data_IF_081389614068
#
_entry.id   IF_081389614068
#
_cell.length_a   1.000
_cell.length_b   1.000
_cell.length_c   1.000
_cell.angle_alpha   90.00
_cell.angle_beta   90.00
_cell.angle_gamma   90.00
#
_symmetry.space_group_name_H-M   'P 1'
#
loop_
_entity.id
_entity.type
_entity.pdbx_description
1 polymer ?
#
# COMPACT_ATOMS: atom_id res chain seq x y z
N UNK A 1 27.97 -3.28 -15.14
CA UNK A 1 27.11 -2.14 -15.97
C UNK A 1 26.59 -1.77 -15.36
N UNK A 2 26.38 -0.69 -14.60
CA UNK A 2 25.22 0.25 -14.34
C UNK A 2 24.08 -0.19 -15.08
N UNK A 3 22.76 -0.15 -14.31
CA UNK A 3 21.34 -0.01 -14.64
C UNK A 3 21.52 0.88 -15.36
N UNK A 4 21.51 1.93 -15.12
CA UNK A 4 21.88 3.52 -15.98
C UNK A 4 22.79 3.15 -17.15
N UNK A 5 23.42 2.55 -17.59
CA UNK A 5 24.15 2.15 -18.30
C UNK A 5 23.75 1.16 -19.69
N UNK A 6 22.76 0.58 -19.03
CA UNK A 6 21.79 0.25 -19.77
C UNK A 6 20.55 0.70 -20.29
N UNK A 7 20.04 1.41 -20.03
CA UNK A 7 18.82 2.07 -20.08
C UNK A 7 19.52 3.24 -21.06
N UNK A 8 20.21 3.78 -21.09
CA UNK A 8 21.37 5.09 -22.10
C UNK A 8 21.35 4.21 -23.19
N UNK A 9 21.81 2.81 -23.06
CA UNK A 9 22.71 2.18 -24.41
C UNK A 9 21.10 1.79 -25.10
N UNK A 10 20.26 1.45 -24.31
CA UNK A 10 18.48 1.08 -25.41
C UNK A 10 17.85 2.25 -25.56
N UNK A 11 18.22 3.52 -25.05
CA UNK A 11 17.88 4.80 -25.51
C UNK A 11 18.13 5.27 -26.83
N UNK A 12 19.35 4.80 -26.97
CA UNK A 12 19.94 4.99 -28.31
C UNK A 12 19.91 4.36 -29.44
N UNK A 13 19.23 3.12 -29.08
CA UNK A 13 18.60 2.23 -30.47
C UNK A 13 17.25 2.12 -30.54
N UNK A 14 16.67 2.95 -29.84
CA UNK A 14 14.92 3.34 -30.05
C UNK A 14 14.91 4.58 -30.81
N UNK A 15 13.97 4.73 -31.67
CA UNK A 15 13.39 6.12 -32.64
C UNK A 15 13.10 7.06 -31.62
N UNK A 16 13.15 8.14 -31.80
CA UNK A 16 12.75 9.26 -30.84
C UNK A 16 11.58 9.65 -30.99
N UNK A 17 10.90 9.72 -31.81
CA UNK A 17 9.00 9.40 -31.57
C UNK A 17 9.06 8.24 -30.71
N UNK A 18 9.15 7.03 -30.46
CA UNK A 18 9.03 6.01 -29.18
C UNK A 18 9.79 6.44 -27.93
N UNK A 19 10.47 7.03 -28.02
CA UNK A 19 11.07 7.22 -26.41
C UNK A 19 10.68 8.55 -26.15
N UNK A 20 9.89 9.76 -26.93
CA UNK A 20 9.33 10.85 -26.28
C UNK A 20 7.65 9.97 -25.93
N UNK A 21 7.46 9.03 -26.19
CA UNK A 21 5.88 7.96 -26.12
C UNK A 21 6.10 7.65 -24.94
N UNK A 22 7.05 7.20 -24.70
CA UNK A 22 7.79 6.01 -23.65
C UNK A 22 7.79 6.82 -22.11
N UNK A 23 8.62 8.47 -22.55
CA UNK A 23 8.66 9.09 -21.47
C UNK A 23 7.49 9.69 -21.13
N UNK A 24 6.48 10.13 -21.94
CA UNK A 24 5.92 10.66 -21.21
C UNK A 24 4.44 9.56 -20.41
N UNK A 25 4.44 8.77 -20.93
CA UNK A 25 3.82 7.60 -20.59
C UNK A 25 3.79 6.66 -18.86
N UNK A 26 5.28 6.30 -19.12
CA UNK A 26 5.80 5.48 -17.93
C UNK A 26 5.85 6.19 -16.74
N UNK A 27 6.51 6.80 -16.85
CA UNK A 27 6.82 7.56 -15.55
C UNK A 27 5.14 8.31 -14.82
N UNK A 28 4.38 8.47 -15.53
CA UNK A 28 3.10 8.76 -14.77
C UNK A 28 2.18 7.76 -14.44
N UNK A 29 1.96 6.63 -15.07
CA UNK A 29 1.48 5.20 -14.55
C UNK A 29 1.37 4.75 -13.04
N UNK A 30 2.15 5.25 -12.28
CA UNK A 30 2.15 4.83 -10.84
C UNK A 30 1.78 5.99 -10.39
N UNK A 31 1.53 7.50 -10.23
CA UNK A 31 1.05 8.11 -9.84
C UNK A 31 -0.29 8.55 -9.88
N UNK A 32 -0.62 8.01 -11.26
CA UNK A 32 -2.04 8.44 -11.78
C UNK A 32 -2.69 6.65 -11.32
N UNK A 33 -2.12 6.12 -11.37
CA UNK A 33 -3.07 4.58 -10.55
C UNK A 33 -3.23 4.91 -9.10
N UNK A 34 -2.19 5.79 -8.20
CA UNK A 34 -2.41 6.29 -6.80
C UNK A 34 -3.75 7.22 -6.22
N UNK A 35 -3.76 8.19 -8.06
CA UNK A 35 -4.95 9.04 -7.80
C UNK A 35 -5.87 8.39 -8.41
N UNK A 36 -6.11 7.82 -9.11
CA UNK A 36 -7.36 6.85 -9.49
C UNK A 36 -7.98 6.25 -8.61
N UNK A 37 -7.21 5.42 -7.94
CA UNK A 37 -7.94 5.06 -6.80
C UNK A 37 -8.47 5.74 -5.62
N UNK A 38 -7.95 6.80 -5.58
CA UNK A 38 -8.37 7.61 -4.52
C UNK A 38 -9.68 8.24 -4.94
N UNK A 39 -9.91 8.36 -6.40
CA UNK A 39 -10.99 8.57 -6.77
C UNK A 39 -11.75 7.63 -6.98
N UNK A 40 -11.84 6.39 -7.49
CA UNK A 40 -12.99 5.42 -7.19
C UNK A 40 -13.43 5.20 -5.93
N UNK A 41 -12.54 5.38 -4.54
CA UNK A 41 -13.02 5.02 -3.19
C UNK A 41 -13.83 6.71 -3.17
N UNK A 42 -13.69 7.70 -3.34
CA UNK A 42 -14.34 8.69 -3.44
C UNK A 42 -15.51 8.74 -4.34
N UNK A 43 -15.55 8.34 -5.10
CA UNK A 43 -17.24 7.73 -5.89
C UNK A 43 -17.59 6.89 -5.02
N UNK A 44 -17.14 6.05 -4.48
CA UNK A 44 -17.91 4.58 -4.02
C UNK A 44 -18.30 5.51 -2.78
N UNK A 45 -17.85 6.25 -1.65
CA UNK A 45 -18.20 6.86 -0.54
C UNK A 45 -19.14 7.79 -0.90
N UNK A 46 -18.89 8.82 -1.88
CA UNK A 46 -20.13 9.11 -2.58
C UNK A 46 -21.58 8.54 -2.87
N UNK A 47 -21.62 7.95 -3.60
CA UNK A 47 -22.56 7.04 -3.87
C UNK A 47 -23.34 5.94 -2.67
N UNK A 48 -22.16 5.54 -1.94
CA UNK A 48 -23.07 4.56 -0.50
C UNK A 48 -23.98 6.23 0.22
N UNK A 49 -23.64 7.18 0.25
CA UNK A 49 -24.62 8.01 0.89
C UNK A 49 -25.98 7.76 0.54
N UNK A 50 -26.46 7.76 -1.14
CA UNK A 50 -27.90 7.53 -1.29
C UNK A 50 -28.11 6.25 -0.98
N UNK A 51 -27.45 5.32 -0.30
CA UNK A 51 -27.87 3.77 -0.42
C UNK A 51 -27.03 3.48 1.34
N UNK A 52 -27.68 3.76 2.19
CA UNK A 52 -26.70 3.43 4.11
C UNK A 52 -26.52 1.51 3.46
N UNK A 53 -25.40 1.22 3.44
CA UNK A 53 -24.75 -0.38 3.97
C UNK A 53 -24.45 -0.53 2.28
N UNK A 54 -24.41 0.11 1.34
CA UNK A 54 -24.39 -0.37 -0.22
C UNK A 54 -22.84 0.09 -0.43
N UNK A 55 -22.10 0.61 0.18
CA UNK A 55 -20.22 0.76 0.44
C UNK A 55 -19.68 -0.28 -0.01
N UNK A 56 -20.14 -1.90 0.74
CA UNK A 56 -19.20 -2.98 0.18
C UNK A 56 -19.43 -2.94 -1.38
N UNK A 57 -20.98 -3.07 -1.77
CA UNK A 57 -21.22 -3.33 -2.74
C UNK A 57 -20.94 -2.93 -3.86
N UNK A 58 -20.58 -1.19 -4.34
CA UNK A 58 -20.12 -0.14 -4.48
C UNK A 58 -18.36 -0.44 -4.97
N UNK A 59 -18.02 -0.66 -3.79
CA UNK A 59 -16.52 -1.12 -3.96
C UNK A 59 -16.23 -2.29 -4.67
N UNK A 60 -17.04 -3.63 -4.13
CA UNK A 60 -17.23 -4.81 -5.41
C UNK A 60 -17.41 -4.83 -6.57
N UNK A 61 -18.58 -3.41 -6.91
CA UNK A 61 -18.70 -3.31 -8.67
C UNK A 61 -17.96 -2.35 -9.20
N UNK A 62 -16.90 -1.79 -8.98
CA UNK A 62 -15.66 -0.51 -9.43
C UNK A 62 -14.79 -2.20 -9.22
N UNK A 63 -14.34 -2.66 -8.28
CA UNK A 63 -13.34 -3.83 -8.78
C UNK A 63 -14.01 -4.59 -9.63
N UNK A 64 -15.34 -5.44 -9.65
CA UNK A 64 -15.30 -6.14 -11.00
C UNK A 64 -15.28 -5.36 -12.23
N UNK A 65 -15.69 -4.36 -12.09
CA UNK A 65 -15.77 -3.52 -13.51
C UNK A 65 -14.26 -3.43 -13.80
N UNK A 66 -13.08 -2.73 -13.20
CA UNK A 66 -11.98 -2.89 -13.35
C UNK A 66 -11.40 -4.14 -13.82
N UNK A 67 -11.61 -5.63 -12.91
CA UNK A 67 -10.97 -6.52 -13.27
C UNK A 67 -11.62 -7.08 -14.73
N UNK A 68 -12.81 -6.69 -15.31
CA UNK A 68 -12.98 -6.94 -16.67
C UNK A 68 -12.27 -5.66 -17.61
N UNK A 69 -12.52 -4.45 -17.38
CA UNK A 69 -11.81 -3.35 -18.18
C UNK A 69 -9.90 -4.07 -18.36
N UNK A 70 -9.24 -3.76 -17.39
CA UNK A 70 -7.93 -4.18 -17.21
C UNK A 70 -7.74 -5.12 -17.83
N UNK A 71 -8.62 -6.60 -17.62
CA UNK A 71 -8.41 -7.67 -18.51
C UNK A 71 -8.74 -7.64 -20.02
N UNK A 72 -9.75 -6.44 -20.81
CA UNK A 72 -9.69 -6.68 -21.92
C UNK A 72 -9.00 -5.95 -22.90
N UNK A 73 -8.32 -4.99 -21.68
CA UNK A 73 -6.56 -3.99 -22.32
C UNK A 73 -5.27 -5.25 -22.57
N UNK A 74 -5.18 -6.25 -20.97
CA UNK A 74 -4.73 -7.28 -21.28
C UNK A 74 -5.01 -8.57 -23.07
N UNK A 75 -5.98 -8.94 -22.98
CA UNK A 75 -6.17 -9.18 -24.14
C UNK A 75 -6.33 -8.79 -25.80
N UNK A 76 -6.20 -7.74 -25.79
CA UNK A 76 -5.74 -6.57 -27.06
C UNK A 76 -4.29 -6.32 -26.94
N UNK A 77 -3.09 -7.09 -26.31
CA UNK A 77 -1.64 -6.99 -26.01
C UNK A 77 -1.10 -7.61 -27.61
N UNK A 78 -0.40 -7.60 -28.46
CA UNK A 78 0.38 -7.88 -29.07
C UNK A 78 1.70 -8.12 -28.66
N UNK A 79 2.59 -8.65 -27.34
CA UNK A 79 3.49 -8.67 -27.36
C UNK A 79 4.48 -9.60 -28.17
N UNK A 80 4.41 -10.15 -29.10
CA UNK A 80 4.65 -11.05 -30.50
C UNK A 80 5.37 -9.79 -31.19
N UNK A 81 5.39 -8.88 -31.65
CA UNK A 81 5.34 -7.64 -32.98
C UNK A 81 6.39 -6.52 -32.47
N UNK A 82 7.21 -7.05 -31.10
CA UNK A 82 7.87 -5.62 -31.16
C UNK A 82 9.46 -6.20 -31.13
N UNK A 83 10.19 -5.00 -31.38
CA UNK A 83 11.88 -4.92 -31.28
C UNK A 83 12.19 -5.23 -29.81
N UNK A 84 13.37 -6.12 -29.44
CA UNK A 84 13.63 -6.75 -28.37
C UNK A 84 14.03 -5.50 -27.77
N UNK A 85 14.76 -4.57 -28.22
CA UNK A 85 15.35 -3.38 -27.40
C UNK A 85 14.10 -2.42 -26.98
N UNK A 86 13.36 -2.07 -27.54
CA UNK A 86 11.68 -1.92 -27.41
C UNK A 86 10.92 -2.56 -25.86
N UNK A 87 10.97 -3.72 -25.99
CA UNK A 87 10.85 -4.90 -24.88
C UNK A 87 11.69 -4.59 -23.41
N UNK A 88 12.92 -4.65 -23.94
CA UNK A 88 13.88 -4.26 -23.05
C UNK A 88 13.76 -3.03 -22.26
N UNK A 89 13.76 -1.79 -22.97
CA UNK A 89 13.27 -0.75 -22.69
C UNK A 89 12.49 -0.25 -21.40
N UNK A 90 11.11 -0.83 -22.25
CA UNK A 90 9.75 -0.56 -21.41
C UNK A 90 10.16 -1.29 -20.36
N UNK A 91 10.34 -2.66 -20.03
CA UNK A 91 10.56 -3.42 -19.26
C UNK A 91 11.71 -2.31 -18.21
N UNK A 92 12.21 -2.29 -18.24
CA UNK A 92 13.28 -1.28 -17.31
C UNK A 92 12.75 0.08 -17.01
N UNK A 93 11.92 0.63 -17.67
CA UNK A 93 10.99 1.54 -17.33
C UNK A 93 9.51 1.44 -16.50
N UNK A 94 9.46 0.25 -16.21
CA UNK A 94 8.54 -0.30 -15.27
C UNK A 94 8.30 -1.66 -14.59
N UNK A 95 9.76 -1.55 -14.24
CA UNK A 95 9.76 -2.34 -13.08
C UNK A 95 9.61 -1.98 -11.93
N UNK A 96 9.70 -1.22 -11.11
CA UNK A 96 9.18 -0.13 -10.35
C UNK A 96 7.40 -0.59 -10.15
N UNK A 97 6.97 -0.50 -11.06
CA UNK A 97 5.57 -0.52 -11.39
C UNK A 97 5.09 -2.29 -10.78
N UNK A 98 5.82 -3.34 -11.43
CA UNK A 98 5.90 -4.59 -11.24
C UNK A 98 6.36 -5.04 -10.10
N UNK A 99 7.33 -4.35 -9.25
CA UNK A 99 7.80 -4.90 -8.23
C UNK A 99 6.87 -4.35 -6.89
N UNK A 100 6.18 -3.46 -6.75
CA UNK A 100 5.18 -2.86 -6.20
C UNK A 100 4.13 -3.65 -5.80
N UNK A 101 3.99 -4.26 -7.46
CA UNK A 101 2.58 -5.52 -7.54
C UNK A 101 3.07 -6.74 -7.02
N UNK A 102 4.32 -7.16 -7.16
CA UNK A 102 4.81 -8.11 -6.45
C UNK A 102 4.69 -8.10 -5.01
N UNK A 103 4.65 -7.22 -4.57
CA UNK A 103 5.22 -6.79 -3.33
C UNK A 103 3.62 -7.14 -2.69
N UNK A 104 2.86 -6.65 -3.11
CA UNK A 104 1.48 -6.24 -2.86
C UNK A 104 0.87 -8.11 -2.87
N UNK A 105 1.14 -8.44 -3.47
CA UNK A 105 0.98 -10.03 -3.94
C UNK A 105 1.32 -11.02 -2.82
N UNK A 106 2.60 -10.95 -2.40
CA UNK A 106 3.54 -11.52 -1.08
C UNK A 106 2.95 -10.97 -0.26
N UNK A 107 2.58 -9.52 0.20
CA UNK A 107 2.01 -9.48 1.16
C UNK A 107 0.20 -10.08 1.58
N UNK A 108 -0.47 -9.55 0.59
CA UNK A 108 -1.42 -10.18 0.59
C UNK A 108 -1.69 -11.65 1.08
N UNK A 109 -0.54 -12.68 0.59
CA UNK A 109 -0.27 -13.58 0.72
C UNK A 109 -0.02 -14.38 2.36
N UNK A 110 0.73 -13.62 2.87
CA UNK A 110 1.13 -14.09 4.39
C UNK A 110 -0.14 -13.94 5.11
N UNK A 111 -0.17 -15.28 5.08
CA UNK A 111 -1.74 -16.21 5.81
C UNK A 111 -2.14 -15.38 7.69
N UNK A 112 -1.12 -14.84 7.70
CA UNK A 112 -1.06 -14.23 8.86
C UNK A 112 -1.66 -12.97 8.76
N UNK A 113 -2.01 -11.72 8.03
CA UNK A 113 -2.43 -10.89 8.09
C UNK A 113 -3.58 -10.38 8.23
N UNK A 114 -4.17 -11.05 8.99
CA UNK A 114 -5.58 -11.21 9.19
C UNK A 114 -6.40 -12.18 10.47
N UNK A 115 -5.32 -12.10 11.23
CA UNK A 115 -5.53 -12.88 12.28
C UNK A 115 -6.81 -12.33 12.86
N UNK A 116 -7.86 -13.28 13.91
CA UNK A 116 -8.59 -12.79 14.31
C UNK A 116 -7.96 -12.51 15.97
N UNK A 117 -7.73 -11.00 15.60
CA UNK A 117 -6.87 -10.19 16.68
C UNK A 117 -7.47 -10.76 17.95
N UNK A 118 -6.80 -10.86 18.91
CA UNK A 118 -7.42 -11.40 20.06
C UNK A 118 -8.20 -9.74 20.80
N UNK A 119 -9.19 -9.85 20.95
CA UNK A 119 -10.14 -8.67 21.35
C UNK A 119 -9.83 -8.05 22.88
N UNK A 120 -8.89 -7.49 22.56
CA UNK A 120 -8.04 -6.67 23.91
C UNK A 120 -8.91 -5.48 24.48
N UNK A 121 -9.69 -6.16 24.70
CA UNK A 121 -10.51 -5.36 25.74
C UNK A 121 -10.08 -5.27 27.10
N UNK A 122 -8.50 -4.43 27.27
CA UNK A 122 -7.55 -4.02 28.46
C UNK A 122 -8.32 -2.69 28.80
N UNK A 123 -9.38 -3.06 29.54
CA UNK A 123 -9.53 -2.29 31.16
C UNK A 123 -8.93 -1.18 31.71
N UNK A 124 -8.47 -0.05 31.35
CA UNK A 124 -7.74 1.13 32.56
C UNK A 124 -6.77 1.77 31.70
N UNK A 125 -6.34 1.29 30.17
CA UNK A 125 -5.58 2.44 29.24
C UNK A 125 -6.81 3.76 29.09
N UNK A 126 -6.63 4.75 29.71
CA UNK A 126 -7.38 5.90 29.78
C UNK A 126 -7.38 6.06 28.00
N UNK A 127 -8.08 6.47 27.03
CA UNK A 127 -8.10 7.27 26.16
C UNK A 127 -6.79 8.39 25.57
N UNK A 128 -5.62 7.94 25.30
CA UNK A 128 -4.65 9.12 25.08
C UNK A 128 -5.19 9.68 23.77
N UNK A 129 -5.70 10.88 23.30
CA UNK A 129 -5.64 11.34 22.17
C UNK A 129 -4.17 11.57 21.17
N UNK A 130 -4.21 11.66 20.24
CA UNK A 130 -3.02 12.04 19.66
C UNK A 130 -2.09 13.10 20.06
N UNK A 131 -2.93 14.55 20.66
CA UNK A 131 -2.94 15.51 21.29
C UNK A 131 -2.17 15.09 22.76
N UNK A 132 -1.99 14.31 22.94
CA UNK A 132 -1.20 14.08 24.56
C UNK A 132 0.22 13.09 24.60
N UNK A 133 0.43 12.96 23.51
CA UNK A 133 1.53 11.67 22.72
C UNK A 133 3.30 12.49 23.96
N UNK A 134 3.22 13.93 24.14
CA UNK A 134 4.63 14.22 25.08
C UNK A 134 4.00 13.70 26.32
N UNK A 135 3.14 13.42 26.70
CA UNK A 135 2.29 13.42 28.83
C UNK A 135 2.92 12.25 28.84
N UNK A 136 3.35 10.90 27.77
CA UNK A 136 3.23 9.54 27.96
C UNK A 136 4.63 9.44 29.18
N UNK A 137 4.50 9.42 30.23
CA UNK A 137 5.84 9.28 30.86
C UNK A 137 6.21 7.49 30.83
N UNK A 138 7.26 8.15 30.31
CA UNK A 138 8.27 7.00 29.27
C UNK A 138 8.66 5.59 30.06
N UNK A 139 8.97 5.95 31.95
CA UNK A 139 9.33 4.79 32.58
C UNK A 139 8.78 3.69 32.93
N UNK A 140 7.42 4.11 33.12
CA UNK A 140 6.08 2.97 33.35
C UNK A 140 5.63 2.72 32.60
N UNK A 141 5.06 3.03 31.57
CA UNK A 141 4.24 2.53 30.00
C UNK A 141 5.87 1.45 29.31
N UNK A 142 6.70 1.46 29.81
CA UNK A 142 7.60 0.29 28.82
C UNK A 142 7.46 -1.41 29.53
N UNK A 143 7.47 -1.39 30.86
CA UNK A 143 6.89 -2.43 31.65
C UNK A 143 5.54 -3.06 31.58
N UNK A 144 4.36 -2.00 31.28
CA UNK A 144 3.27 -2.34 30.15
C UNK A 144 3.19 -3.15 28.95
N UNK A 145 3.85 -2.75 28.18
CA UNK A 145 3.98 -2.66 27.14
C UNK A 145 4.75 -3.96 26.60
N UNK A 146 5.74 -4.49 27.89
CA UNK A 146 6.64 -5.82 27.36
C UNK A 146 5.86 -7.23 27.69
N UNK A 147 4.93 -7.07 28.19
CA UNK A 147 3.77 -8.32 28.25
C UNK A 147 2.83 -8.48 26.82
N UNK A 148 2.58 -7.53 26.43
CA UNK A 148 1.89 -7.36 24.84
C UNK A 148 2.98 -8.01 24.23
N UNK A 149 4.12 -7.46 23.98
CA UNK A 149 5.48 -7.36 23.30
C UNK A 149 5.68 -8.92 23.15
N UNK A 150 6.02 -9.66 24.41
CA UNK A 150 6.23 -11.22 24.64
C UNK A 150 5.22 -11.99 24.28
N UNK A 151 3.85 -11.94 24.74
CA UNK A 151 2.77 -12.75 23.77
C UNK A 151 2.80 -12.80 22.39
N UNK A 152 2.89 -11.36 21.90
CA UNK A 152 2.89 -11.14 20.51
C UNK A 152 3.84 -12.02 19.66
N UNK A 153 5.64 -11.83 20.11
CA UNK A 153 6.63 -12.88 19.71
C UNK A 153 6.40 -14.07 19.94
N UNK A 154 5.64 -14.40 21.14
CA UNK A 154 5.85 -15.77 21.89
C UNK A 154 7.50 -16.20 22.19
N UNK A 155 7.90 -15.18 22.63
CA UNK A 155 9.17 -15.05 23.18
C UNK A 155 9.65 -13.84 24.23
N UNK A 156 10.66 -14.15 24.69
CA UNK A 156 11.21 -12.59 25.62
C UNK A 156 11.41 -11.58 25.11
N UNK A 157 11.18 -10.59 24.74
CA UNK A 157 11.48 -9.31 23.97
C UNK A 157 12.49 -8.50 25.30
N UNK A 158 13.52 -7.95 24.52
CA UNK A 158 14.36 -6.86 25.19
C UNK A 158 13.26 -5.60 25.43
N UNK A 159 14.28 -4.69 26.47
CA UNK A 159 13.26 -3.20 26.36
C UNK A 159 13.93 -2.13 25.23
N UNK A 160 15.27 -3.08 24.70
CA UNK A 160 15.33 -2.12 23.27
C UNK A 160 14.26 -2.30 21.90
N UNK A 161 13.97 -3.51 21.68
CA UNK A 161 12.56 -3.73 21.06
C UNK A 161 11.23 -2.98 21.53
N UNK A 162 10.66 -3.31 22.51
CA UNK A 162 9.80 -2.39 23.25
C UNK A 162 9.87 -1.27 22.77
N UNK A 163 11.04 -0.17 23.13
CA UNK A 163 11.34 1.23 22.85
C UNK A 163 11.00 1.45 21.74
N UNK A 164 11.57 0.27 20.64
CA UNK A 164 11.61 0.98 18.91
C UNK A 164 9.97 0.80 18.41
N UNK A 165 9.37 -0.15 18.74
CA UNK A 165 8.22 -0.47 18.50
C UNK A 165 6.93 0.81 19.42
N UNK A 166 7.43 1.35 20.54
CA UNK A 166 6.92 2.02 21.53
C UNK A 166 7.09 3.80 20.42
N UNK A 167 8.16 3.90 19.82
CA UNK A 167 8.59 4.96 19.07
C UNK A 167 7.84 4.76 17.96
N UNK A 168 7.91 3.75 17.30
CA UNK A 168 7.19 3.54 15.50
C UNK A 168 6.01 3.73 15.95
N UNK A 169 5.03 3.55 17.04
CA UNK A 169 3.99 3.78 17.44
C UNK A 169 3.29 5.29 17.59
N UNK A 170 3.92 5.68 18.13
CA UNK A 170 3.93 7.64 18.26
C UNK A 170 3.99 8.06 16.80
N UNK A 171 5.25 7.79 16.26
CA UNK A 171 5.17 8.25 14.98
C UNK A 171 4.05 8.13 13.83
N UNK A 172 3.76 6.85 13.53
CA UNK A 172 2.79 6.64 13.22
C UNK A 172 1.23 7.67 13.50
N UNK A 173 1.06 7.49 14.74
CA UNK A 173 0.01 7.77 15.08
C UNK A 173 0.47 9.64 14.98
N UNK A 174 1.10 9.96 14.95
CA UNK A 174 1.57 11.61 15.06
C UNK A 174 1.58 12.02 13.74
N UNK A 175 1.63 10.95 12.76
CA UNK A 175 1.78 11.83 11.37
C UNK A 175 0.81 10.80 10.12
N UNK A 176 0.50 9.54 10.37
CA UNK A 176 -0.14 8.72 9.26
C UNK A 176 -1.36 9.19 9.90
N UNK A 177 -2.23 9.21 10.92
CA UNK A 177 -3.48 9.85 11.38
C UNK A 177 -4.07 10.90 10.37
N UNK A 178 -3.08 12.42 10.90
CA UNK A 178 -3.28 13.52 10.44
C UNK A 178 -3.21 13.25 8.88
N UNK A 179 -2.42 12.63 7.70
CA UNK A 179 -2.59 12.64 6.39
C UNK A 179 -3.60 11.98 5.95
N UNK A 180 -4.54 10.96 6.82
CA UNK A 180 -5.87 10.47 6.72
C UNK A 180 -7.02 11.56 6.35
N UNK A 181 -7.03 13.10 6.44
CA UNK A 181 -7.49 14.15 6.53
C UNK A 181 -7.66 13.95 5.15
N UNK A 182 -9.12 13.23 4.18
CA UNK A 182 -9.84 13.94 3.51
C UNK A 182 -9.95 12.23 2.57
N UNK A 183 -9.60 11.43 3.39
CA UNK A 183 -9.62 9.99 2.54
C UNK A 183 -10.69 9.20 2.91
N UNK A 184 -11.65 8.81 1.88
CA UNK A 184 -13.39 9.27 2.09
C UNK A 184 -13.57 7.97 3.03
N UNK A 185 -12.73 6.76 3.04
CA UNK A 185 -13.13 5.71 3.88
C UNK A 185 -12.68 5.68 5.38
N UNK A 186 -11.71 6.26 5.39
CA UNK A 186 -10.61 7.03 6.75
C UNK A 186 -11.69 6.67 7.87
N UNK A 187 -11.16 5.76 8.63
CA UNK A 187 -11.87 5.80 10.35
C UNK A 187 -11.39 6.85 10.97
N UNK A 188 -12.56 7.79 11.34
CA UNK A 188 -11.98 9.18 12.11
C UNK A 188 -11.78 8.51 13.48
N UNK A 189 -12.02 7.27 14.32
CA UNK A 189 -12.05 7.41 15.96
C UNK A 189 -10.50 7.31 16.06
N UNK A 190 -10.56 8.19 17.43
CA UNK A 190 -9.10 7.86 18.06
C UNK A 190 -8.76 6.25 18.36
N UNK A 191 -7.39 5.96 18.58
CA UNK A 191 -6.35 4.82 18.47
C UNK A 191 -6.07 4.91 19.58
N UNK A 192 -6.81 4.29 20.84
CA UNK A 192 -5.65 3.90 22.05
C UNK A 192 -4.08 3.78 21.97
N UNK A 193 -2.91 3.77 22.33
CA UNK A 193 -2.04 4.01 21.80
C UNK A 193 -1.46 2.71 22.28
N UNK A 194 -1.89 1.86 23.48
CA UNK A 194 -1.56 0.48 22.91
C UNK A 194 -1.86 -0.60 22.02
N UNK A 195 -3.11 0.07 21.49
CA UNK A 195 -3.90 -1.04 20.26
C UNK A 195 -2.70 -0.61 19.19
N UNK A 196 -2.69 0.44 18.78
CA UNK A 196 -1.24 0.80 17.88
C UNK A 196 -0.17 0.22 17.83
N UNK A 197 0.30 0.18 19.43
CA UNK A 197 1.69 -0.59 19.65
C UNK A 197 1.35 -2.21 19.09
N UNK A 198 0.32 -2.26 19.77
CA UNK A 198 -0.32 -3.95 19.11
C UNK A 198 0.04 -4.10 17.95
N UNK A 199 -0.63 -2.99 16.92
CA UNK A 199 -0.47 -3.25 15.69
C UNK A 199 0.67 -3.36 14.77
N UNK A 200 1.77 -2.51 15.37
CA UNK A 200 3.34 -1.77 14.94
C UNK A 200 4.09 -3.44 15.40
N UNK A 201 4.02 -3.89 16.65
CA UNK A 201 4.93 -5.09 17.17
C UNK A 201 4.13 -6.37 15.99
N UNK A 202 2.88 -6.52 15.80
CA UNK A 202 2.40 -7.30 14.97
C UNK A 202 2.76 -6.92 13.50
N UNK A 203 2.76 -5.67 13.02
CA UNK A 203 3.74 -5.62 11.65
C UNK A 203 5.51 -5.85 11.71
N UNK A 204 6.30 -5.60 12.41
CA UNK A 204 7.67 -5.56 12.51
C UNK A 204 7.73 -7.34 12.77
N UNK A 205 6.85 -8.17 13.28
CA UNK A 205 6.60 -9.78 13.38
C UNK A 205 6.57 -9.86 11.64
N UNK A 206 5.64 -9.41 11.37
CA UNK A 206 5.42 -10.14 9.21
C UNK A 206 6.40 -9.79 8.69
N UNK A 207 7.16 -8.35 9.18
CA UNK A 207 8.73 -7.68 8.36
C UNK A 207 9.90 -8.75 8.32
N UNK A 208 9.40 -9.71 9.73
CA UNK A 208 10.56 -10.50 9.83
C UNK A 208 10.50 -12.56 9.22
N UNK A 209 9.08 -12.38 8.46
CA UNK A 209 8.69 -13.47 7.95
C UNK A 209 9.93 -13.62 6.74
N UNK A 210 10.41 -14.61 6.63
CA UNK A 210 11.31 -14.64 5.34
C UNK A 210 10.40 -15.10 4.41
N UNK A 211 9.48 -14.90 3.91
CA UNK A 211 8.38 -14.68 2.77
C UNK A 211 8.76 -13.25 2.48
N UNK A 212 8.64 -12.47 3.12
CA UNK A 212 8.70 -10.78 3.10
C UNK A 212 10.03 -10.72 2.52
N UNK A 213 11.09 -11.18 3.47
CA UNK A 213 12.23 -10.86 4.06
C UNK A 213 13.17 -11.36 2.91
N UNK A 214 12.81 -12.35 1.92
CA UNK A 214 13.31 -12.83 0.88
C UNK A 214 12.53 -12.60 -0.82
N UNK A 215 11.81 -11.30 -0.55
CA UNK A 215 11.43 -10.67 -1.57
C UNK A 215 12.51 -9.47 -2.07
N UNK A 216 13.10 -9.69 -3.26
CA UNK A 216 14.12 -8.64 -3.38
C UNK A 216 13.79 -7.26 -4.24
N UNK A 217 14.04 -6.05 -3.12
CA UNK A 217 12.58 -5.39 -3.80
C UNK A 217 13.67 -4.06 -4.83
N UNK A 218 12.90 -3.62 -5.61
CA UNK A 218 13.65 -2.17 -6.85
C UNK A 218 13.23 -1.23 -6.05
N UNK A 219 14.06 -0.34 -5.57
CA UNK A 219 14.24 0.76 -5.57
C UNK A 219 12.67 1.69 -6.00
N UNK A 220 11.97 2.37 -5.14
CA UNK A 220 11.05 3.35 -5.69
C UNK A 220 12.11 4.85 -5.94
N UNK A 221 11.47 4.89 -7.37
CA UNK A 221 12.34 5.99 -7.63
C UNK A 221 11.87 7.26 -7.25
N UNK A 222 10.86 7.30 -6.03
CA UNK A 222 10.78 8.59 -6.13
C UNK A 222 10.31 9.06 -4.34
N UNK A 223 11.25 10.32 -4.52
CA UNK A 223 11.95 11.18 -3.67
C UNK A 223 10.28 12.20 -2.63
N UNK A 224 8.85 10.82 -2.53
CA UNK A 224 7.89 11.77 -2.00
C UNK A 224 7.25 10.83 -1.54
N UNK A 225 7.77 10.23 -0.25
CA UNK A 225 7.14 9.36 0.59
C UNK A 225 7.03 10.88 2.12
N UNK A 226 6.02 11.73 2.05
CA UNK A 226 6.14 12.56 2.57
C UNK A 226 6.76 12.21 4.76
N UNK A 227 8.29 12.68 4.86
CA UNK A 227 8.83 12.82 6.06
C UNK A 227 7.75 11.57 7.17
N UNK A 228 7.89 10.78 7.41
CA UNK A 228 7.72 10.11 8.68
C UNK A 228 8.45 9.11 9.97
N UNK A 229 8.29 8.15 9.17
CA UNK A 229 8.57 6.57 9.95
C UNK A 229 9.79 6.30 9.67
N UNK A 230 10.27 6.32 8.52
CA UNK A 230 11.48 5.67 8.05
C UNK A 230 12.86 6.34 9.25
N UNK A 231 13.11 7.40 10.16
CA UNK A 231 13.90 7.74 10.67
C UNK A 231 13.78 7.12 12.11
N UNK A 232 12.84 6.33 12.40
CA UNK A 232 12.15 5.67 13.79
C UNK A 232 12.10 4.06 13.48
N UNK A 233 12.63 3.14 12.22
CA UNK A 233 13.16 2.15 11.78
C UNK A 233 14.20 2.39 11.60
N UNK A 234 14.83 1.35 12.27
CA UNK A 234 16.70 1.43 12.51
C UNK A 234 17.43 1.51 11.46
N UNK A 235 17.96 2.64 11.04
CA UNK A 235 18.77 3.38 10.57
C UNK A 235 18.72 4.46 9.30
N UNK A 236 19.34 4.37 8.04
CA UNK A 236 19.35 5.54 7.01
C UNK A 236 18.44 4.58 6.11
N UNK A 237 17.54 5.77 5.51
CA UNK A 237 17.02 5.66 4.27
C UNK A 237 16.94 4.50 3.46
N UNK A 238 16.63 3.62 3.40
CA UNK A 238 17.19 2.50 2.20
C UNK A 238 15.80 1.87 1.41
N UNK A 239 16.11 0.98 0.67
CA UNK A 239 15.64 0.16 -0.41
C UNK A 239 14.14 -0.75 0.20
N UNK A 240 14.87 -1.15 1.57
CA UNK A 240 13.42 -1.78 2.58
C UNK A 240 12.70 -1.34 3.30
N UNK A 241 12.51 0.18 3.58
CA UNK A 241 12.44 0.77 4.82
C UNK A 241 10.74 1.24 3.90
N UNK A 242 11.05 1.47 3.14
CA UNK A 242 9.08 1.66 2.01
C UNK A 242 8.41 0.61 2.32
N UNK A 243 9.10 -0.74 2.36
CA UNK A 243 7.91 -1.72 2.06
C UNK A 243 7.47 -1.83 3.83
N UNK A 244 8.51 -1.67 4.46
CA UNK A 244 8.45 -1.80 6.37
C UNK A 244 7.20 -0.86 6.53
N UNK A 245 7.08 1.00 5.90
CA UNK A 245 6.38 1.63 6.04
C UNK A 245 4.90 0.61 5.64
N UNK A 246 4.53 0.68 4.13
CA UNK A 246 3.60 -0.27 3.88
C UNK A 246 2.86 -1.41 4.56
N UNK A 247 4.11 -2.35 4.85
CA UNK A 247 3.51 -3.46 6.14
C UNK A 247 2.71 -2.48 7.15
N UNK A 248 3.85 -1.82 7.92
CA UNK A 248 3.17 -1.13 9.24
C UNK A 248 1.87 -0.37 8.93
N UNK A 249 1.20 0.36 7.60
CA UNK A 249 0.08 1.00 7.11
C UNK A 249 -0.48 0.10 7.17
N UNK A 250 -0.71 -0.94 5.97
CA UNK A 250 -1.87 -2.15 5.95
C UNK A 250 -1.93 -2.72 7.25
N UNK A 251 -0.83 -3.19 8.15
CA UNK A 251 -1.56 -3.56 9.94
C UNK A 251 -2.55 -2.84 10.41
N UNK A 252 -1.72 -1.92 10.76
CA UNK A 252 -2.56 -0.47 11.59
C UNK A 252 -4.25 -0.55 10.64
N UNK A 253 -4.12 -0.44 9.61
CA UNK A 253 -5.69 -0.13 8.97
C UNK A 253 -6.07 -1.41 9.10
N UNK A 254 -5.78 -2.60 9.47
CA UNK A 254 -6.50 -3.97 9.35
C UNK A 254 -6.88 -4.00 11.17
N UNK A 255 -5.83 -3.66 11.55
CA UNK A 255 -6.50 -3.65 13.14
C UNK A 255 -7.20 -2.84 13.38
N UNK A 256 -7.49 -1.21 12.75
CA UNK A 256 -8.43 -0.42 12.69
C UNK A 256 -9.73 -1.42 12.54
N UNK A 257 -9.97 -1.39 11.69
CA UNK A 257 -11.06 -1.96 10.53
C UNK A 257 -11.57 -3.05 11.50
N UNK A 258 -11.04 -4.30 12.49
CA UNK A 258 -10.78 -5.21 13.60
C UNK A 258 -11.57 -4.94 14.64
N UNK A 259 -10.81 -3.57 15.02
CA UNK A 259 -11.69 -2.78 16.47
C UNK A 259 -13.01 -2.34 16.11
N UNK A 260 -13.37 -1.68 15.17
CA UNK A 260 -14.58 -1.20 14.59
C UNK A 260 -15.89 -1.89 14.15
N UNK A 261 -15.26 -2.87 14.22
CA UNK A 261 -15.82 -4.53 13.07
C UNK A 261 -16.43 -3.55 11.91
N UNK A 262 -15.17 -3.29 11.34
CA UNK A 262 -15.53 -2.65 9.69
C UNK A 262 -14.81 -3.28 8.94
N UNK A 263 -14.17 -4.68 9.49
CA UNK A 263 -13.01 -5.73 8.38
C UNK A 263 -14.07 -5.97 7.05
N UNK A 264 -15.11 -5.94 6.99
CA UNK A 264 -16.01 -6.38 5.69
C UNK A 264 -15.58 -5.11 4.67
N UNK A 265 -15.73 -4.02 5.40
CA UNK A 265 -15.71 -2.46 4.35
C UNK A 265 -13.79 -2.79 4.09
N UNK A 266 -12.69 -2.61 4.88
CA UNK A 266 -11.62 -2.85 4.77
C UNK A 266 -11.31 -3.89 3.98
N UNK A 267 -11.64 -4.98 3.66
CA UNK A 267 -11.53 -6.35 2.82
C UNK A 267 -12.30 -5.28 1.76
N UNK A 268 -13.25 -4.89 1.62
CA UNK A 268 -13.34 -4.58 -0.17
C UNK A 268 -12.51 -3.31 -0.50
N UNK A 269 -12.58 -2.85 0.53
CA UNK A 269 -11.28 -1.61 -0.14
C UNK A 269 -10.25 -2.23 -0.77
N UNK A 270 -9.35 -2.76 -0.12
CA UNK A 270 -8.25 -3.83 0.07
C UNK A 270 -8.74 -4.87 -1.37
N UNK A 271 -9.65 -5.24 -2.05
CA UNK A 271 -10.11 -6.42 -2.79
C UNK A 271 -9.94 -5.05 -4.20
N UNK A 272 -10.61 -4.46 -3.85
CA UNK A 272 -10.93 -3.33 -5.11
C UNK A 272 -9.22 -2.60 -5.83
N UNK A 273 -8.50 -2.17 -4.83
CA UNK A 273 -6.88 -1.50 -4.39
C UNK A 273 -6.47 -2.66 -5.61
N UNK A 274 -6.24 -3.95 -5.04
CA UNK A 274 -5.07 -4.81 -5.07
C UNK A 274 -6.40 -5.28 -6.83
N UNK A 275 -7.36 -5.05 -7.20
CA UNK A 275 -7.64 -5.70 -8.93
C UNK A 275 -6.97 -4.69 -9.65
N UNK A 276 -6.74 -3.25 -9.21
CA UNK A 276 -6.40 -2.16 -10.45
C UNK A 276 -4.74 -1.62 -10.13
N UNK A 277 -4.56 -2.25 -8.72
CA UNK A 277 -2.60 -2.45 -8.83
C UNK A 277 -1.98 -3.73 -9.15
N UNK A 278 -2.64 -4.51 -9.24
CA UNK A 278 -2.42 -6.05 -9.99
C UNK A 278 -2.39 -6.11 -11.24
N UNK A 279 -3.93 -5.47 -11.31
CA UNK A 279 -4.41 -5.16 -12.98
C UNK A 279 -3.55 -4.48 -14.01
N UNK A 280 -2.60 -3.32 -13.65
CA UNK A 280 -1.71 -2.47 -14.22
C UNK A 280 -0.10 -2.91 -13.94
N UNK A 281 0.29 -3.57 -12.77
CA UNK A 281 0.99 -4.55 -13.08
C UNK A 281 1.20 -5.46 -14.30
N UNK A 282 0.08 -6.19 -14.27
CA UNK A 282 0.54 -7.12 -15.54
C UNK A 282 0.00 -6.74 -17.05
N UNK A 283 -0.51 -5.24 -17.19
CA UNK A 283 -0.36 -4.31 -17.95
C UNK A 283 1.51 -4.00 -18.64
N UNK A 284 1.87 -3.94 -17.31
CA UNK A 284 3.28 -3.58 -17.41
C UNK A 284 3.87 -4.18 -18.10
N UNK A 285 3.48 -6.17 -17.34
CA UNK A 285 4.30 -6.94 -18.30
C UNK A 285 4.79 -7.68 -19.29
N UNK A 286 3.27 -6.86 -20.27
CA UNK A 286 3.71 -7.63 -21.43
C UNK A 286 4.14 -6.62 -22.10
N UNK A 287 4.46 -5.77 -21.89
CA UNK A 287 5.66 -4.72 -22.28
C UNK A 287 4.95 -4.16 -23.67
N UNK A 288 4.09 -3.60 -24.12
CA UNK A 288 3.00 -3.02 -24.67
C UNK A 288 2.92 -1.77 -24.36
N UNK A 289 3.39 -0.73 -25.11
CA UNK A 289 3.36 0.49 -25.06
C UNK A 289 1.87 1.18 -25.07
N UNK A 290 1.09 0.71 -26.56
CA UNK A 290 -0.26 0.84 -26.78
C UNK A 290 -1.54 0.14 -25.58
N UNK A 291 -0.84 -0.56 -24.80
CA UNK A 291 -1.94 -0.99 -24.15
C UNK A 291 -1.85 -0.11 -22.76
N UNK A 292 -0.60 0.27 -22.21
CA UNK A 292 -0.01 1.08 -21.08
C UNK A 292 -0.41 2.55 -21.35
N UNK A 293 -0.72 2.85 -22.31
CA UNK A 293 -1.13 4.37 -22.90
C UNK A 293 -3.09 4.21 -22.74
N UNK A 294 -3.60 3.14 -23.44
CA UNK A 294 -4.87 3.20 -22.73
C UNK A 294 -4.94 2.78 -21.49
N UNK A 295 -4.39 2.34 -20.64
CA UNK A 295 -4.78 1.97 -19.39
C UNK A 295 -4.52 3.82 -18.36
N UNK A 296 -3.56 4.22 -19.32
CA UNK A 296 -2.93 5.64 -18.40
C UNK A 296 -4.53 6.45 -18.79
N UNK A 297 -4.85 6.08 -20.23
CA UNK A 297 -5.80 7.29 -20.40
C UNK A 297 -7.39 6.60 -19.87
N UNK A 298 -7.63 5.54 -19.23
CA UNK A 298 -8.70 4.90 -18.58
C UNK A 298 -8.58 5.63 -17.11
N UNK A 299 -7.32 6.27 -16.53
CA UNK A 299 -7.11 6.14 -15.10
C UNK A 299 -7.46 7.78 -15.24
N UNK A 300 -7.30 8.58 -15.97
CA UNK A 300 -7.72 9.85 -15.91
C UNK A 300 -8.88 10.50 -15.48
N UNK A 301 -10.14 9.65 -15.20
CA UNK A 301 -11.34 9.96 -14.90
C UNK A 301 -11.75 8.50 -14.01
N UNK A 302 -12.00 8.96 -12.68
CA UNK A 302 -12.81 7.27 -12.56
C UNK A 302 -14.26 7.54 -13.30
N UNK A 303 -14.70 6.63 -13.64
CA UNK A 303 -16.19 6.13 -13.25
C UNK A 303 -17.44 6.38 -12.75
N UNK A 304 -18.66 6.62 -12.67
CA UNK A 304 -19.16 6.97 -12.17
C UNK A 304 -19.73 5.54 -11.26
N UNK A 305 -20.11 5.52 -10.07
CA UNK A 305 -21.03 4.41 -9.47
C UNK A 305 -22.02 3.56 -10.48
N UNK A 306 -22.48 4.36 -11.63
CA UNK A 306 -23.34 3.80 -12.18
C UNK A 306 -23.13 3.12 -13.72
N UNK A 307 -21.93 3.38 -13.80
CA UNK A 307 -21.28 2.90 -14.58
C UNK A 307 -20.33 1.47 -14.10
N UNK A 308 -20.54 1.08 -13.15
CA UNK A 308 -19.95 -0.07 -12.66
C UNK A 308 -21.01 -0.99 -12.54
N UNK A 309 -22.24 -0.60 -12.41
CA UNK A 309 -23.21 -1.68 -12.83
C UNK A 309 -24.27 -1.97 -13.88
N UNK A 310 -23.29 -0.92 -15.17
CA UNK A 310 -23.86 -1.75 -16.41
C UNK A 310 -23.64 -2.08 -17.24
#
# INVERSE_FOLDING_TARGET
MDFHDVQVYLSLQLPLEMLARIEKCLPSLMPAMVEFIASVETEAYIASYAHQDARIQFLQSAAHYYNQKLGELLEQSRPTCRPLDEALYIHAKTLEVRHYAGFKTVLSSLEFQRPDLPRLDVVGIREARAQLLDEIDYGNTVESFRNIAEAFFDRPVNNAQVKNATQLARHVLKHYLWITEGVPFAIRLPIPFVKMFAAVMYALQLGNNPAAHNHIPHIFGLGQAPKSIVTAIEGEVNERHEEFEHIIVDAVDWYRAALLNSLPLQRAILEMRDVIEQGVGRLCEVNDLDVMEKALAMMVRAPTAKEWGA
#
